data_IF_481663610679
#
_entry.id   IF_481663610679
#
_cell.length_a   1.000
_cell.length_b   1.000
_cell.length_c   1.000
_cell.angle_alpha   90.00
_cell.angle_beta   90.00
_cell.angle_gamma   90.00
#
_symmetry.space_group_name_H-M   'P 1'
#
loop_
_entity.id
_entity.type
_entity.pdbx_description
1 polymer ?
#
# COMPACT_ATOMS: atom_id res chain seq x y z
N UNK A 1 -23.29 -2.49 -31.48
CA UNK A 1 -23.28 -1.69 -30.22
C UNK A 1 -21.71 -2.06 -29.79
N UNK A 2 -21.24 -1.06 -29.19
CA UNK A 2 -19.58 -0.54 -29.11
C UNK A 2 -19.41 -2.01 -27.61
N UNK A 3 -18.32 -2.45 -27.86
CA UNK A 3 -18.22 -3.05 -26.50
C UNK A 3 -17.87 -2.32 -25.60
N UNK A 4 -18.64 -3.03 -24.03
CA UNK A 4 -18.44 -1.73 -22.83
C UNK A 4 -16.83 -1.88 -22.40
N UNK A 5 -16.44 -0.88 -22.11
CA UNK A 5 -15.41 -0.68 -21.36
C UNK A 5 -15.49 -0.09 -19.35
N UNK A 6 -14.14 -0.78 -18.70
CA UNK A 6 -14.47 0.00 -17.05
C UNK A 6 -13.04 0.57 -17.32
N UNK A 7 -13.32 1.96 -16.99
CA UNK A 7 -12.22 2.69 -16.46
C UNK A 7 -11.86 1.90 -14.62
N UNK A 8 -10.45 1.73 -15.05
CA UNK A 8 -9.81 1.17 -13.71
C UNK A 8 -8.37 2.27 -13.27
N UNK A 9 -8.33 2.63 -12.18
CA UNK A 9 -7.43 4.26 -11.85
C UNK A 9 -6.90 3.36 -10.87
N UNK A 10 -5.29 2.90 -11.10
CA UNK A 10 -4.48 3.13 -10.04
C UNK A 10 -3.75 4.25 -9.57
N UNK A 11 -3.96 4.86 -8.58
CA UNK A 11 -3.06 6.43 -7.33
C UNK A 11 -1.97 5.61 -6.28
N UNK A 12 -0.92 5.15 -7.24
CA UNK A 12 -0.07 4.92 -6.77
C UNK A 12 1.33 6.15 -6.40
N UNK A 13 2.48 5.43 -4.89
CA UNK A 13 3.21 6.51 -4.51
C UNK A 13 4.16 7.13 -6.26
N UNK A 14 4.47 7.01 -7.21
CA UNK A 14 5.05 7.22 -8.07
C UNK A 14 4.56 7.36 -9.13
N UNK A 15 3.18 7.31 -9.33
CA UNK A 15 2.49 7.42 -10.96
C UNK A 15 1.02 6.81 -10.41
N UNK A 16 0.55 7.75 -11.35
CA UNK A 16 -1.08 7.25 -11.56
C UNK A 16 -1.09 6.47 -12.83
N UNK A 17 -1.81 5.59 -12.77
CA UNK A 17 -2.40 4.93 -14.20
C UNK A 17 -3.97 4.93 -14.18
N UNK A 18 -4.54 5.12 -15.29
CA UNK A 18 -5.98 4.88 -15.67
C UNK A 18 -5.80 3.83 -17.27
N UNK A 19 -6.57 3.04 -16.80
CA UNK A 19 -6.30 1.76 -17.18
C UNK A 19 -7.89 1.24 -17.64
N UNK A 20 -8.05 0.78 -19.26
CA UNK A 20 -9.18 0.70 -19.31
C UNK A 20 -9.38 -0.97 -19.94
N UNK A 21 -10.17 -1.42 -19.41
CA UNK A 21 -10.38 -2.74 -19.65
C UNK A 21 -11.67 -3.37 -20.51
N UNK A 22 -12.02 -4.58 -21.00
CA UNK A 22 -12.85 -5.15 -21.78
C UNK A 22 -13.73 -5.72 -20.31
N UNK A 23 -15.23 -5.95 -20.73
CA UNK A 23 -15.84 -7.28 -19.84
C UNK A 23 -15.24 -8.42 -19.68
N UNK A 24 -13.73 -9.09 -20.50
CA UNK A 24 -13.11 -9.99 -20.33
C UNK A 24 -12.38 -9.66 -19.37
N UNK A 25 -11.52 -8.67 -19.38
CA UNK A 25 -10.83 -8.32 -18.17
C UNK A 25 -9.61 -8.30 -19.38
N UNK A 26 -9.58 -7.93 -21.02
CA UNK A 26 -8.48 -7.50 -21.78
C UNK A 26 -8.53 -6.03 -21.81
N UNK A 27 -7.10 -5.76 -21.18
CA UNK A 27 -6.45 -4.33 -21.55
C UNK A 27 -6.83 -3.63 -22.91
N UNK A 28 -7.17 -2.72 -23.04
CA UNK A 28 -7.75 -2.27 -24.21
C UNK A 28 -6.55 -0.76 -24.10
N UNK A 29 -6.57 -0.14 -23.23
CA UNK A 29 -5.63 1.08 -22.95
C UNK A 29 -5.30 1.39 -22.12
N UNK A 30 -4.40 1.94 -22.15
CA UNK A 30 -3.68 2.78 -21.23
C UNK A 30 -2.93 4.09 -20.43
N UNK A 31 -3.11 5.01 -19.72
CA UNK A 31 -3.07 6.31 -19.63
C UNK A 31 -2.00 5.77 -18.75
N UNK A 32 -1.09 6.55 -18.44
CA UNK A 32 0.59 6.93 -17.99
C UNK A 32 0.78 8.24 -17.42
N UNK A 33 1.13 8.49 -16.21
CA UNK A 33 1.44 9.92 -14.96
C UNK A 33 2.13 9.70 -13.71
N UNK A 34 3.93 10.02 -14.48
CA UNK A 34 4.31 9.82 -13.12
C UNK A 34 4.23 11.04 -12.56
N UNK A 35 4.56 10.97 -11.41
CA UNK A 35 4.05 11.83 -9.83
C UNK A 35 5.64 12.20 -9.05
N UNK A 36 5.72 13.50 -8.78
CA UNK A 36 6.47 13.68 -7.56
C UNK A 36 5.80 12.75 -6.23
N UNK A 37 6.47 11.64 -5.73
CA UNK A 37 5.72 11.25 -4.54
C UNK A 37 5.56 12.23 -3.23
N UNK A 38 6.16 12.98 -2.83
CA UNK A 38 5.95 14.01 -2.36
C UNK A 38 7.08 14.73 -2.07
N UNK A 39 6.62 16.05 -1.30
CA UNK A 39 7.69 17.31 -0.54
C UNK A 39 8.04 17.17 0.70
N UNK A 40 8.98 17.74 1.18
CA UNK A 40 8.97 17.16 2.56
C UNK A 40 9.95 18.66 3.00
N UNK A 41 9.20 19.39 4.02
CA UNK A 41 9.99 20.66 4.82
C UNK A 41 10.47 20.46 5.46
N UNK A 42 10.96 18.97 6.30
CA UNK A 42 11.33 18.55 7.31
C UNK A 42 11.83 17.20 7.06
N UNK A 43 12.83 17.04 7.65
CA UNK A 43 13.38 15.26 7.68
C UNK A 43 12.25 14.21 8.05
N UNK A 44 12.15 13.25 7.16
CA UNK A 44 11.16 12.61 7.96
C UNK A 44 9.72 12.99 7.54
N UNK A 45 9.34 13.88 7.30
CA UNK A 45 7.80 14.23 6.53
C UNK A 45 7.93 14.07 5.22
N UNK A 46 6.59 13.68 5.14
CA UNK A 46 6.21 12.93 3.81
C UNK A 46 4.74 13.38 3.05
N UNK A 47 4.50 14.50 2.51
CA UNK A 47 3.41 15.44 2.64
C UNK A 47 3.14 15.69 1.04
N UNK A 48 1.73 15.29 0.12
CA UNK A 48 1.50 15.73 -0.79
C UNK A 48 -0.10 16.86 -0.86
N UNK A 49 -0.22 17.53 -1.65
CA UNK A 49 -1.56 18.38 -1.83
C UNK A 49 -1.98 17.14 -2.27
N UNK A 50 -3.25 17.79 -1.56
CA UNK A 50 -4.90 16.43 -2.13
C UNK A 50 -5.15 17.03 -3.57
N UNK A 51 -4.83 18.04 -4.14
CA UNK A 51 -5.44 18.75 -5.43
C UNK A 51 -4.48 17.93 -6.31
N UNK A 52 -3.01 17.81 -5.93
CA UNK A 52 -2.24 17.26 -7.22
C UNK A 52 -2.24 15.63 -7.78
N UNK A 53 -3.00 14.84 -6.53
CA UNK A 53 -3.77 13.85 -6.97
C UNK A 53 -4.14 13.73 -7.65
N UNK A 54 -5.68 15.05 -7.51
CA UNK A 54 -6.40 14.50 -8.58
C UNK A 54 -6.32 15.35 -9.94
N UNK A 55 -5.50 16.54 -9.91
CA UNK A 55 -4.94 16.65 -11.39
C UNK A 55 -4.19 15.68 -11.78
N UNK A 56 -3.32 14.94 -11.49
CA UNK A 56 -2.81 14.08 -12.71
C UNK A 56 -3.68 12.49 -12.16
N UNK A 57 -4.19 12.56 -11.66
CA UNK A 57 -5.73 11.24 -12.20
C UNK A 57 -6.34 11.81 -13.45
N UNK A 58 -6.26 13.53 -13.65
CA UNK A 58 -7.03 13.69 -14.81
C UNK A 58 -6.17 13.44 -15.95
N UNK A 59 -4.77 14.03 -15.69
CA UNK A 59 -4.12 13.89 -16.31
C UNK A 59 -3.78 12.38 -17.31
N UNK A 60 -3.33 11.35 -16.48
CA UNK A 60 -3.68 9.73 -17.02
C UNK A 60 -5.21 10.01 -17.58
N UNK A 61 -5.69 9.85 -17.06
CA UNK A 61 -7.41 9.87 -18.23
C UNK A 61 -7.26 10.23 -19.25
N UNK A 62 -6.50 11.85 -19.48
CA UNK A 62 -6.26 12.41 -20.37
C UNK A 62 -5.12 11.86 -21.59
N UNK A 63 -4.48 10.98 -20.72
CA UNK A 63 -2.83 10.25 -21.39
C UNK A 63 -3.81 8.99 -22.33
N UNK A 64 -4.64 8.44 -21.43
CA UNK A 64 -5.24 7.42 -21.90
C UNK A 64 -6.23 7.90 -23.27
N UNK A 65 -6.77 8.99 -23.41
CA UNK A 65 -7.98 9.08 -24.45
C UNK A 65 -7.24 9.58 -25.77
N UNK A 66 -5.33 9.77 -25.30
CA UNK A 66 -4.70 10.25 -26.37
C UNK A 66 -3.91 9.04 -26.96
N UNK A 67 -3.84 7.79 -26.67
CA UNK A 67 -3.06 6.62 -26.48
C UNK A 67 -4.21 5.80 -26.96
N UNK A 68 -5.43 5.60 -27.17
CA UNK A 68 -6.71 4.55 -27.56
C UNK A 68 -7.27 5.13 -28.38
N UNK A 69 -7.82 4.29 -29.06
CA UNK A 69 -9.15 4.00 -30.19
C UNK A 69 -10.27 4.13 -29.53
N UNK A 70 -10.64 3.75 -28.22
CA UNK A 70 -11.61 3.76 -27.42
C UNK A 70 -12.22 5.02 -27.33
N UNK A 71 -13.61 5.48 -27.44
CA UNK A 71 -14.02 6.34 -26.71
C UNK A 71 -15.10 6.29 -25.42
N UNK A 72 -15.16 7.44 -24.77
CA UNK A 72 -15.51 7.57 -23.69
C UNK A 72 -16.98 7.04 -23.38
N UNK A 73 -18.13 7.48 -24.33
CA UNK A 73 -19.25 6.78 -24.46
C UNK A 73 -19.12 4.93 -24.21
N UNK A 74 -18.14 3.90 -24.41
CA UNK A 74 -18.19 3.13 -24.33
C UNK A 74 -18.04 3.22 -22.67
N UNK A 75 -17.57 3.59 -21.98
CA UNK A 75 -17.29 3.14 -20.26
C UNK A 75 -18.87 3.40 -20.17
N UNK A 76 -18.99 2.22 -18.89
CA UNK A 76 -19.90 1.50 -18.33
C UNK A 76 -19.83 1.84 -16.79
N UNK A 77 -18.84 2.03 -16.48
CA UNK A 77 -18.32 2.12 -15.01
C UNK A 77 -16.96 2.71 -14.45
N UNK A 78 -16.76 3.42 -13.02
CA UNK A 78 -15.26 3.61 -13.16
C UNK A 78 -15.30 3.06 -11.44
N UNK A 79 -13.57 2.84 -11.53
CA UNK A 79 -13.30 2.80 -10.08
C UNK A 79 -11.69 2.92 -9.53
N UNK A 80 -11.14 3.51 -8.69
CA UNK A 80 -10.24 3.98 -7.91
C UNK A 80 -9.62 2.82 -6.68
N UNK A 81 -8.27 2.48 -7.35
CA UNK A 81 -7.53 2.17 -6.13
C UNK A 81 -6.36 3.26 -5.93
N UNK A 82 -6.21 2.99 -4.68
CA UNK A 82 -4.96 3.99 -3.62
C UNK A 82 -4.44 3.31 -2.94
N UNK A 83 -2.55 3.74 -2.94
CA UNK A 83 -1.95 3.78 -2.26
C UNK A 83 -2.25 3.72 -0.60
N UNK A 84 -2.01 2.99 0.03
CA UNK A 84 -2.68 2.80 2.07
C UNK A 84 -2.24 3.83 2.55
N UNK A 85 -2.87 4.52 3.69
CA UNK A 85 -2.36 4.82 5.02
C UNK A 85 -2.16 6.62 4.38
N UNK A 86 -2.53 7.00 3.17
CA UNK A 86 -2.25 8.28 3.38
C UNK A 86 -3.81 9.09 3.80
N UNK A 87 -3.43 10.32 4.58
CA UNK A 87 -4.45 10.50 5.50
C UNK A 87 -4.77 12.11 4.90
N UNK A 88 -6.33 12.36 4.78
CA UNK A 88 -6.56 13.86 3.64
C UNK A 88 -7.30 14.52 5.25
N UNK A 89 -7.58 15.39 5.79
CA UNK A 89 -8.69 16.28 5.72
C UNK A 89 -9.02 17.29 5.31
N UNK A 90 -10.40 17.22 5.48
CA UNK A 90 -10.97 18.32 4.59
C UNK A 90 -12.42 19.28 5.93
N UNK A 91 -12.57 20.65 5.65
CA UNK A 91 -13.44 21.48 5.87
C UNK A 91 -15.19 21.06 5.80
N UNK A 92 -15.99 21.67 6.46
CA UNK A 92 -17.39 21.60 6.10
C UNK A 92 -17.59 21.90 4.52
N UNK A 93 -16.98 22.30 4.09
CA UNK A 93 -17.01 22.85 2.38
C UNK A 93 -16.23 21.39 1.61
N UNK A 94 -16.17 20.60 2.16
CA UNK A 94 -15.21 19.61 1.31
C UNK A 94 -13.55 19.86 1.21
N UNK A 95 -13.30 21.02 1.55
CA UNK A 95 -11.87 21.83 1.02
C UNK A 95 -10.78 21.17 2.16
N UNK A 96 -9.82 20.92 1.25
CA UNK A 96 -8.45 20.30 2.32
C UNK A 96 -7.51 21.67 2.72
N UNK A 97 -7.56 21.06 4.39
CA UNK A 97 -7.19 22.13 5.40
C UNK A 97 -5.64 22.35 4.92
N UNK A 98 -5.20 21.12 4.38
CA UNK A 98 -3.35 21.39 4.71
C UNK A 98 -3.00 20.13 3.32
N UNK A 99 -1.61 19.86 3.21
CA UNK A 99 -1.32 18.64 2.74
C UNK A 99 -1.56 17.54 3.35
N UNK A 100 -2.09 16.24 2.18
CA UNK A 100 -2.11 15.24 3.11
C UNK A 100 -0.47 14.54 3.51
N UNK A 101 -0.96 13.63 4.24
CA UNK A 101 0.19 12.96 5.45
C UNK A 101 0.33 11.62 4.82
N UNK A 102 1.51 11.46 4.00
CA UNK A 102 1.09 10.18 3.35
C UNK A 102 1.78 8.96 4.62
N UNK A 103 2.35 7.97 3.73
CA UNK A 103 2.37 6.53 4.46
C UNK A 103 3.68 6.38 4.63
N UNK A 104 4.79 6.79 3.94
CA UNK A 104 6.04 6.95 3.98
C UNK A 104 6.61 8.23 5.04
N UNK A 105 5.35 8.71 5.79
CA UNK A 105 5.51 10.04 7.08
C UNK A 105 6.22 9.25 8.40
N UNK A 106 7.09 9.50 8.72
CA UNK A 106 7.77 9.42 10.00
C UNK A 106 7.66 10.05 11.23
N UNK A 107 6.86 11.12 10.80
CA UNK A 107 6.42 11.92 12.26
C UNK A 107 5.96 11.12 13.22
N UNK A 108 6.02 11.55 14.55
CA UNK A 108 5.27 10.69 15.67
C UNK A 108 4.34 11.55 16.56
N UNK A 109 2.90 11.15 17.34
CA UNK A 109 2.74 12.07 18.37
C UNK A 109 3.54 11.93 19.46
N UNK A 110 3.39 12.74 20.63
CA UNK A 110 3.67 13.15 21.78
C UNK A 110 3.02 11.98 22.58
N UNK A 111 3.42 10.66 22.99
CA UNK A 111 2.68 10.00 24.18
C UNK A 111 3.43 10.09 25.32
N UNK A 112 3.08 10.61 26.35
CA UNK A 112 3.64 11.07 27.65
C UNK A 112 3.11 9.96 28.19
N UNK A 113 2.06 9.71 28.63
CA UNK A 113 1.00 9.31 29.18
C UNK A 113 0.67 7.99 28.71
N UNK A 114 0.48 6.64 29.59
CA UNK A 114 -0.17 5.57 28.98
C UNK A 114 -1.65 6.20 28.88
N UNK A 115 -2.35 5.11 28.23
CA UNK A 115 -3.41 4.86 28.13
C UNK A 115 -4.48 5.09 29.59
N UNK A 116 -5.29 5.86 29.59
CA UNK A 116 -6.02 5.58 31.08
C UNK A 116 -7.08 4.67 31.00
N UNK A 117 -7.81 4.55 32.27
CA UNK A 117 -8.91 3.56 32.42
C UNK A 117 -8.87 2.48 32.38
N UNK A 118 -10.08 1.64 32.17
CA UNK A 118 -9.61 0.41 32.15
C UNK A 118 -9.30 -0.28 31.39
N UNK A 119 -9.63 0.25 30.03
CA UNK A 119 -8.34 -0.72 28.63
C UNK A 119 -7.05 -0.73 29.34
N UNK A 120 -6.54 0.41 29.36
CA UNK A 120 -5.18 1.15 30.02
C UNK A 120 -4.72 -0.09 31.02
N UNK A 121 -5.49 -0.21 31.96
CA UNK A 121 -5.23 -1.04 33.20
C UNK A 121 -5.04 -2.92 32.40
N UNK A 122 -6.36 -2.86 31.50
CA UNK A 122 -6.51 -4.85 30.64
C UNK A 122 -4.90 -4.93 30.06
N UNK A 123 -4.86 -3.53 29.44
CA UNK A 123 -3.24 -3.63 28.40
C UNK A 123 -1.85 -3.52 28.86
N UNK A 124 -1.96 -3.23 29.81
CA UNK A 124 -0.91 -3.30 30.82
C UNK A 124 -0.86 -4.46 31.73
N UNK A 125 -1.72 -5.54 32.17
CA UNK A 125 -1.99 -7.04 32.52
C UNK A 125 -1.28 -8.00 31.71
N UNK A 126 -1.74 -7.52 29.88
CA UNK A 126 -1.58 -8.21 29.19
C UNK A 126 0.11 -7.81 28.50
N UNK A 127 0.42 -7.08 28.86
CA UNK A 127 2.26 -6.46 28.75
C UNK A 127 1.81 -5.82 27.14
N UNK A 128 0.81 -5.40 26.70
CA UNK A 128 0.40 -4.64 25.41
C UNK A 128 0.66 -3.17 25.05
N UNK A 129 0.93 -2.81 26.66
CA UNK A 129 0.98 -1.09 26.30
C UNK A 129 1.96 -0.55 25.70
N UNK A 130 3.36 -0.70 25.57
CA UNK A 130 4.59 -0.39 24.61
C UNK A 130 3.45 -0.44 22.95
N UNK A 131 2.84 -1.41 22.31
CA UNK A 131 2.02 -2.03 21.69
C UNK A 131 1.14 -0.65 21.33
N UNK A 132 0.41 -0.81 22.24
CA UNK A 132 -0.95 0.52 22.02
C UNK A 132 0.02 2.00 21.74
N UNK A 133 0.72 1.79 23.02
CA UNK A 133 1.62 3.24 22.68
C UNK A 133 2.16 4.14 21.57
N UNK A 134 2.86 2.75 21.03
CA UNK A 134 3.02 2.72 19.68
C UNK A 134 2.31 3.14 18.48
N UNK A 135 0.95 2.40 18.21
CA UNK A 135 -0.11 2.80 17.66
C UNK A 135 -0.66 4.13 17.75
N UNK A 136 -0.58 4.68 18.91
CA UNK A 136 -0.98 6.39 19.48
C UNK A 136 0.20 6.83 18.74
N UNK A 137 1.15 6.35 18.92
CA UNK A 137 2.28 7.70 18.61
C UNK A 137 2.76 7.65 16.80
N UNK A 138 2.14 6.69 15.84
CA UNK A 138 1.91 6.64 15.18
C UNK A 138 0.65 7.28 14.09
N UNK A 139 -0.22 7.29 14.84
CA UNK A 139 -1.89 7.60 14.35
C UNK A 139 -1.46 8.96 13.87
N UNK A 140 -1.82 9.45 13.02
CA UNK A 140 -1.81 10.66 12.21
C UNK A 140 -2.47 11.77 12.73
N UNK A 141 -3.68 11.61 13.68
CA UNK A 141 -5.01 11.96 14.05
C UNK A 141 -4.18 12.57 15.60
N UNK A 142 -3.46 11.73 15.93
CA UNK A 142 -2.64 12.20 17.15
C UNK A 142 -1.75 13.40 16.88
N UNK A 143 -0.36 13.04 16.03
CA UNK A 143 0.06 14.19 15.95
C UNK A 143 -0.82 15.62 15.56
N UNK A 144 -1.66 15.54 14.54
CA UNK A 144 -2.40 16.32 13.98
C UNK A 144 -3.16 17.50 15.26
N UNK A 145 -3.72 16.65 16.03
CA UNK A 145 -4.29 17.24 17.24
C UNK A 145 -3.46 17.77 18.20
N UNK A 146 -2.27 17.27 17.88
CA UNK A 146 -1.08 18.06 19.07
C UNK A 146 -0.47 18.85 18.63
N UNK A 147 0.36 19.30 17.50
CA UNK A 147 0.63 19.92 16.30
C UNK A 147 0.19 21.14 15.85
N UNK A 148 -1.11 21.08 15.11
CA UNK A 148 -1.51 21.06 14.30
C UNK A 148 -3.67 21.58 15.33
N UNK A 149 -3.68 22.02 16.28
CA UNK A 149 -4.72 22.18 16.89
C UNK A 149 -6.01 22.68 16.44
N UNK A 150 -5.24 23.81 15.16
CA UNK A 150 -6.56 24.63 15.25
C UNK A 150 -7.18 24.26 13.56
N UNK A 151 -6.26 23.40 12.87
CA UNK A 151 -6.18 22.54 11.67
C UNK A 151 -7.15 21.25 12.23
N UNK A 152 -7.03 20.72 13.30
CA UNK A 152 -7.82 19.46 13.49
C UNK A 152 -9.38 20.06 14.14
N UNK A 153 -9.58 21.04 14.50
CA UNK A 153 -10.71 21.60 15.04
C UNK A 153 -11.46 21.73 14.06
N UNK A 154 -10.89 22.45 12.74
CA UNK A 154 -11.59 22.65 11.72
C UNK A 154 -12.39 21.20 10.80
N UNK A 155 -11.09 19.54 11.22
CA UNK A 155 -11.56 18.92 10.32
C UNK A 155 -12.81 18.64 10.56
N UNK A 156 -13.78 18.25 9.59
CA UNK A 156 -14.76 17.71 9.67
C UNK A 156 -14.57 16.69 8.82
N UNK A 157 -14.19 16.27 8.14
CA UNK A 157 -14.06 14.84 7.46
C UNK A 157 -12.60 14.29 7.40
N UNK A 158 -12.19 13.07 8.10
CA UNK A 158 -10.95 12.58 8.14
C UNK A 158 -11.25 11.47 7.05
N UNK A 159 -10.12 11.62 5.71
CA UNK A 159 -10.28 10.39 5.15
C UNK A 159 -8.95 10.07 4.54
N UNK A 160 -9.00 8.34 4.14
CA UNK A 160 -7.96 8.16 3.35
C UNK A 160 -8.11 8.84 2.02
N UNK A 161 -6.92 8.43 1.38
CA UNK A 161 -7.10 9.57 -0.20
C UNK A 161 -7.78 8.23 -1.26
N UNK A 162 -8.32 7.30 -0.66
CA UNK A 162 -9.43 6.88 -1.65
C UNK A 162 -10.90 7.37 -1.21
N UNK A 163 -11.04 7.67 0.30
CA UNK A 163 -12.50 8.80 0.59
C UNK A 163 -12.31 9.65 -0.40
N UNK A 164 -10.98 10.45 -0.45
CA UNK A 164 -11.06 11.98 -0.97
C UNK A 164 -11.19 11.96 -2.51
N UNK A 165 -10.39 10.86 -2.85
CA UNK A 165 -10.82 10.58 -4.33
C UNK A 165 -12.37 9.97 -4.63
N UNK A 166 -12.94 9.15 -4.06
CA UNK A 166 -13.96 8.94 -4.17
C UNK A 166 -15.33 10.05 -3.51
N UNK A 167 -14.64 10.92 -2.84
CA UNK A 167 -15.53 12.07 -2.91
C UNK A 167 -15.90 13.28 -3.63
N UNK A 168 -14.48 13.49 -4.40
CA UNK A 168 -14.00 14.08 -5.58
C UNK A 168 -15.18 13.88 -6.97
N UNK A 169 -14.64 12.02 -7.34
CA UNK A 169 -15.50 11.89 -8.09
C UNK A 169 -17.25 11.79 -7.91
N UNK A 170 -17.83 11.77 -6.97
CA UNK A 170 -19.03 11.30 -6.63
C UNK A 170 -20.01 12.53 -5.60
N UNK A 171 -19.14 13.32 -4.93
CA UNK A 171 -19.72 14.37 -3.95
C UNK A 171 -20.58 14.01 -3.12
N UNK A 172 -20.22 12.50 -2.59
CA UNK A 172 -20.32 11.51 -1.12
C UNK A 172 -19.20 11.30 -0.70
N UNK A 173 -19.59 11.68 0.43
CA UNK A 173 -18.25 10.71 1.70
C UNK A 173 -18.57 9.79 2.37
N UNK A 174 -17.97 9.02 0.95
CA UNK A 174 -18.39 7.20 1.17
C UNK A 174 -16.55 6.52 0.69
N UNK A 175 -16.33 5.43 1.18
CA UNK A 175 -15.18 4.98 0.97
C UNK A 175 -15.49 3.30 0.80
N UNK A 176 -14.28 2.33 -0.09
CA UNK A 176 -14.65 1.27 0.36
C UNK A 176 -14.24 0.41 1.78
N UNK A 177 -15.11 -0.14 2.42
CA UNK A 177 -14.21 -1.17 3.68
C UNK A 177 -12.94 -1.60 2.84
N UNK A 178 -12.47 -2.01 2.09
CA UNK A 178 -11.06 -3.16 1.60
C UNK A 178 -10.50 -1.23 1.13
N UNK A 179 -10.46 -0.47 1.56
CA UNK A 179 -9.63 0.45 1.81
C UNK A 179 -9.29 1.19 2.97
N UNK A 180 -9.88 0.82 3.81
CA UNK A 180 -9.53 0.70 5.19
C UNK A 180 -8.14 0.13 6.14
N UNK A 181 -7.38 1.03 5.51
CA UNK A 181 -5.95 0.32 6.06
C UNK A 181 -5.12 1.48 6.35
N UNK A 182 -4.75 1.52 7.69
CA UNK A 182 -4.13 2.52 8.37
C UNK A 182 -4.51 2.36 9.50
N UNK A 183 -4.30 3.80 10.99
CA UNK A 183 -4.35 3.86 12.15
C UNK A 183 -5.99 4.68 12.08
N UNK A 184 -7.18 3.68 12.21
CA UNK A 184 -8.35 4.26 12.02
C UNK A 184 -8.81 2.94 12.90
N UNK A 185 -9.83 3.80 13.86
CA UNK A 185 -11.07 3.05 15.14
C UNK A 185 -11.62 1.92 13.94
N UNK A 186 -10.62 1.10 12.94
CA UNK A 186 -11.73 0.31 12.20
C UNK A 186 -11.82 -1.20 12.90
N UNK A 187 -12.77 -1.30 12.74
CA UNK A 187 -13.03 -3.45 12.97
C UNK A 187 -12.94 -4.21 12.51
N UNK A 188 -11.22 -4.33 12.13
CA UNK A 188 -10.94 -5.55 10.88
C UNK A 188 -11.57 -6.85 10.88
N UNK A 189 -11.80 -7.51 11.40
CA UNK A 189 -12.92 -8.38 11.80
C UNK A 189 -14.20 -8.49 11.14
N UNK A 190 -15.22 -7.24 11.22
CA UNK A 190 -16.17 -6.65 10.62
C UNK A 190 -16.39 -6.03 9.67
N UNK A 191 -15.43 -5.40 9.11
CA UNK A 191 -15.08 -4.88 8.04
C UNK A 191 -16.19 -3.51 8.01
N UNK A 192 -16.13 -2.76 9.12
CA UNK A 192 -16.81 -1.94 9.77
C UNK A 192 -16.29 -1.12 10.92
N UNK A 193 -16.31 0.33 11.01
CA UNK A 193 -16.34 1.03 12.01
C UNK A 193 -16.41 0.98 13.49
N UNK A 194 -15.43 0.24 14.40
CA UNK A 194 -15.41 0.08 15.80
C UNK A 194 -16.74 0.87 16.55
N UNK A 195 -17.35 -0.09 16.77
CA UNK A 195 -18.68 -0.20 17.98
C UNK A 195 -18.00 0.97 19.33
N UNK A 196 -19.22 2.06 19.42
CA UNK A 196 -18.60 2.92 20.13
C UNK A 196 -18.25 3.14 21.70
N UNK A 197 -18.04 1.15 22.17
CA UNK A 197 -17.35 1.21 23.26
C UNK A 197 -16.18 0.06 23.16
N UNK A 198 -15.52 0.62 21.82
CA UNK A 198 -14.16 -0.54 21.14
C UNK A 198 -13.12 1.32 21.54
N UNK A 199 -12.25 0.12 22.72
CA UNK A 199 -10.82 0.71 22.62
C UNK A 199 -10.29 1.62 21.33
N UNK A 200 -10.46 1.40 20.41
CA UNK A 200 -9.99 2.07 19.38
C UNK A 200 -10.39 3.62 19.27
N UNK A 201 -11.16 3.96 20.07
CA UNK A 201 -11.91 4.96 19.91
C UNK A 201 -11.06 5.78 20.94
N UNK A 202 -10.19 5.14 22.00
CA UNK A 202 -9.15 5.86 22.61
C UNK A 202 -8.09 6.23 22.82
N UNK A 203 -7.56 5.52 21.64
CA UNK A 203 -6.82 5.48 21.00
C UNK A 203 -6.18 7.29 20.09
N UNK A 204 -6.98 7.92 19.66
CA UNK A 204 -7.08 8.79 18.63
C UNK A 204 -8.74 9.51 18.59
N UNK A 205 -7.94 11.11 18.80
CA UNK A 205 -9.18 11.56 18.40
C UNK A 205 -10.11 11.73 17.46
N UNK A 206 -9.71 11.00 16.77
CA UNK A 206 -11.15 10.90 15.70
C UNK A 206 -12.33 11.07 16.40
N UNK A 207 -13.71 11.77 15.47
CA UNK A 207 -14.98 11.39 16.15
C UNK A 207 -15.50 10.30 14.84
N UNK A 208 -16.79 9.47 15.19
CA UNK A 208 -17.27 8.77 14.11
C UNK A 208 -17.94 9.87 13.38
N UNK A 209 -18.64 10.86 13.48
CA UNK A 209 -19.01 11.96 12.33
C UNK A 209 -17.95 12.71 11.24
N UNK A 210 -16.78 12.37 11.40
CA UNK A 210 -15.81 12.77 10.47
C UNK A 210 -15.17 11.33 9.69
N UNK A 211 -15.84 10.58 10.21
CA UNK A 211 -15.66 9.44 9.04
C UNK A 211 -16.65 9.54 7.90
N UNK A 212 -16.30 8.80 6.51
CA UNK A 212 -17.10 7.90 5.22
C UNK A 212 -18.08 7.16 5.89
N UNK A 213 -19.14 7.17 5.36
CA UNK A 213 -19.61 5.69 4.71
C UNK A 213 -19.31 4.43 4.20
N UNK A 214 -19.33 3.46 5.12
CA UNK A 214 -18.63 2.28 4.24
C UNK A 214 -19.31 2.07 3.04
N UNK A 215 -18.89 1.43 1.98
CA UNK A 215 -19.26 0.66 0.82
C UNK A 215 -18.69 -0.87 0.80
N UNK A 216 -18.77 -2.09 0.92
CA UNK A 216 -18.55 -3.48 0.11
C UNK A 216 -17.46 -2.92 -1.37
N UNK A 217 -16.67 -3.45 -1.35
CA UNK A 217 -15.53 -3.64 -2.86
C UNK A 217 -16.73 -4.54 -3.44
N UNK A 218 -16.57 -3.56 -5.35
CA UNK A 218 -17.86 -4.17 -6.02
C UNK A 218 -19.38 -3.10 -5.97
N UNK A 219 -19.50 -2.65 -5.11
CA UNK A 219 -20.61 -2.01 -4.85
C UNK A 219 -20.56 -0.45 -4.94
N UNK A 220 -21.42 0.08 -5.60
CA UNK A 220 -21.80 1.70 -6.12
C UNK A 220 -21.76 2.00 -4.59
N UNK A 221 -20.50 3.47 -4.93
CA UNK A 221 -20.04 4.76 -3.86
C UNK A 221 -20.92 5.53 -4.41
N UNK A 222 -21.50 5.65 -5.70
CA UNK A 222 -22.19 6.68 -6.06
C UNK A 222 -21.94 7.26 -7.68
N UNK A 223 -22.72 8.23 -8.02
CA UNK A 223 -22.59 8.57 -9.56
C UNK A 223 -21.24 9.69 -9.92
N UNK A 224 -20.59 9.65 -11.01
CA UNK A 224 -19.80 10.25 -11.40
C UNK A 224 -20.40 11.60 -11.35
N UNK A 225 -20.18 12.72 -11.28
CA UNK A 225 -20.76 13.94 -11.29
C UNK A 225 -20.18 15.03 -12.14
N UNK A 226 -21.03 15.70 -12.92
CA UNK A 226 -20.74 16.30 -13.96
C UNK A 226 -19.26 17.08 -13.81
N UNK A 227 -18.53 17.59 -12.97
CA UNK A 227 -17.76 18.69 -12.47
C UNK A 227 -16.30 17.03 -13.03
N UNK A 228 -16.41 16.11 -12.43
CA UNK A 228 -15.71 14.80 -12.47
C UNK A 228 -15.44 14.25 -13.79
N UNK A 229 -16.65 14.69 -14.50
CA UNK A 229 -16.97 13.88 -15.56
C UNK A 229 -16.33 14.67 -16.46
N UNK A 230 -16.22 15.76 -16.48
CA UNK A 230 -15.48 16.79 -17.42
C UNK A 230 -14.01 16.57 -16.87
N UNK A 231 -13.52 16.19 -15.79
CA UNK A 231 -12.00 16.25 -15.66
C UNK A 231 -11.42 15.12 -15.88
N UNK A 232 -12.05 13.63 -16.31
CA UNK A 232 -11.68 12.75 -16.32
C UNK A 232 -12.04 12.38 -17.93
N UNK A 233 -12.62 13.22 -18.67
CA UNK A 233 -12.97 13.24 -20.22
C UNK A 233 -14.21 12.31 -20.53
N UNK A 234 -15.10 11.93 -19.70
CA UNK A 234 -16.04 10.77 -19.49
C UNK A 234 -17.72 11.77 -19.28
N UNK A 235 -18.67 10.60 -19.23
CA UNK A 235 -19.96 10.97 -19.39
C UNK A 235 -20.21 10.85 -18.12
N UNK A 236 -21.13 11.97 -17.74
CA UNK A 236 -21.68 12.01 -16.06
C UNK A 236 -22.59 10.82 -16.02
N UNK A 237 -22.99 10.45 -14.42
CA UNK A 237 -23.88 9.88 -13.97
C UNK A 237 -23.70 7.95 -14.37
N UNK A 238 -22.32 7.99 -14.55
CA UNK A 238 -21.75 6.62 -14.48
C UNK A 238 -21.24 5.80 -13.08
N UNK A 239 -21.78 4.69 -12.84
CA UNK A 239 -21.25 4.43 -11.41
C UNK A 239 -19.78 4.28 -11.26
N UNK A 240 -19.40 4.95 -10.02
CA UNK A 240 -18.39 4.94 -8.88
C UNK A 240 -18.31 3.72 -8.42
N UNK A 241 -17.69 2.45 -8.30
CA UNK A 241 -17.67 1.51 -7.87
C UNK A 241 -16.74 1.36 -6.87
N UNK A 242 -16.78 0.75 -5.70
CA UNK A 242 -15.95 0.46 -4.40
C UNK A 242 -14.89 -0.63 -4.99
N UNK A 243 -13.48 -0.19 -5.49
CA UNK A 243 -12.28 -0.73 -5.34
C UNK A 243 -11.77 -1.40 -3.55
N UNK A 244 -10.75 -2.09 -3.72
CA UNK A 244 -9.88 -1.91 -2.50
C UNK A 244 -8.26 -1.26 -2.29
N UNK A 245 -7.79 -1.32 -1.55
CA UNK A 245 -6.50 -0.78 -1.36
C UNK A 245 -5.55 -1.37 -2.75
N UNK A 246 -4.59 -0.63 -3.34
CA UNK A 246 -4.17 -1.13 -4.14
C UNK A 246 -3.27 -2.65 -4.00
N UNK A 247 -2.52 -2.67 -2.77
CA UNK A 247 -1.99 -4.40 -2.49
C UNK A 247 -3.34 -5.37 -2.39
N UNK A 248 -4.31 -4.98 -2.31
CA UNK A 248 -5.44 -6.23 -2.37
C UNK A 248 -6.25 -6.36 -4.12
N UNK A 249 -5.95 -5.19 -4.59
CA UNK A 249 -5.93 -5.02 -5.76
C UNK A 249 -5.22 -6.25 -6.83
N UNK A 250 -3.74 -5.48 -6.16
CA UNK A 250 -2.81 -6.40 -6.47
C UNK A 250 -3.36 -8.02 -6.58
N UNK A 251 -3.18 -8.52 -5.56
CA UNK A 251 -3.71 -9.98 -4.81
C UNK A 251 -4.39 -10.37 -5.77
N UNK A 252 -6.00 -9.77 -6.01
CA UNK A 252 -6.65 -9.91 -6.93
C UNK A 252 -5.87 -10.43 -7.74
N UNK A 253 -5.55 -9.15 -8.52
CA UNK A 253 -5.37 -8.96 -10.08
C UNK A 253 -3.82 -10.37 -10.17
N UNK A 254 -3.66 -10.62 -10.04
CA UNK A 254 -2.32 -11.48 -9.63
C UNK A 254 -3.22 -13.22 -9.72
N UNK A 255 -4.32 -13.41 -9.17
CA UNK A 255 -4.77 -14.50 -9.40
C UNK A 255 -5.03 -15.52 -7.51
N UNK A 256 -4.95 -14.31 -6.56
CA UNK A 256 -4.21 -14.91 -5.29
C UNK A 256 -6.21 -15.05 -4.56
N UNK A 257 -6.34 -15.64 -4.90
CA UNK A 257 -8.10 -15.84 -4.89
C UNK A 257 -8.36 -16.87 -3.77
N UNK A 258 -7.43 -17.94 -3.39
CA UNK A 258 -7.72 -18.88 -2.67
C UNK A 258 -6.65 -18.55 -1.40
N UNK A 259 -7.24 -19.80 -0.24
CA UNK A 259 -6.19 -19.79 0.87
C UNK A 259 -4.63 -20.35 0.63
N UNK A 260 -4.84 -21.54 -0.32
CA UNK A 260 -3.80 -21.85 -0.76
C UNK A 260 -3.06 -21.32 -1.63
N UNK A 261 -3.10 -20.36 -2.22
CA UNK A 261 -2.25 -19.83 -3.34
C UNK A 261 -2.18 -17.98 -2.70
N UNK A 262 -0.46 -17.53 -2.63
CA UNK A 262 0.22 -16.83 -2.24
C UNK A 262 0.50 -15.64 -3.51
N UNK A 263 -0.03 -14.22 -3.12
CA UNK A 263 1.00 -13.40 -4.24
C UNK A 263 2.05 -12.89 -3.43
N UNK A 264 3.29 -12.84 -4.32
CA UNK A 264 4.61 -12.30 -3.54
C UNK A 264 4.81 -11.21 -4.57
N UNK A 265 4.95 -9.45 -3.20
CA UNK A 265 4.54 -8.42 -4.08
C UNK A 265 6.54 -7.92 -4.16
N UNK A 266 6.99 -8.15 -5.33
CA UNK A 266 8.93 -7.60 -5.51
C UNK A 266 8.81 -6.03 -5.74
N UNK A 267 8.37 -5.20 -5.14
CA UNK A 267 8.07 -3.69 -4.84
C UNK A 267 8.98 -2.72 -4.02
N UNK A 268 8.76 -1.78 -3.85
CA UNK A 268 9.49 -1.06 -2.69
C UNK A 268 9.34 -1.67 -1.48
N UNK A 269 8.60 -2.44 -1.20
CA UNK A 269 8.27 -3.18 0.11
C UNK A 269 8.18 -4.87 -0.43
N UNK A 270 8.73 -5.75 -0.03
CA UNK A 270 8.37 -7.12 -0.25
C UNK A 270 7.64 -7.32 0.69
N UNK A 271 6.06 -8.33 -0.12
CA UNK A 271 5.36 -8.60 1.00
C UNK A 271 4.90 -10.05 0.45
N UNK A 272 3.98 -10.95 0.98
CA UNK A 272 3.50 -11.74 0.59
C UNK A 272 2.07 -12.07 1.21
N UNK A 273 1.19 -11.96 0.58
CA UNK A 273 -0.44 -11.78 0.61
C UNK A 273 -1.42 -13.13 0.40
N UNK A 274 -2.39 -13.54 1.39
CA UNK A 274 -3.10 -14.77 1.23
C UNK A 274 -4.64 -14.26 1.27
N UNK A 275 -5.21 -14.34 0.31
CA UNK A 275 -6.41 -14.37 0.52
C UNK A 275 -7.57 -15.01 1.53
N UNK A 276 -7.78 -14.94 2.38
CA UNK A 276 -8.38 -15.76 3.49
C UNK A 276 -10.42 -15.84 3.81
N UNK A 277 -11.04 -16.40 3.51
CA UNK A 277 -12.74 -16.24 4.33
C UNK A 277 -12.52 -16.20 5.58
N UNK A 278 -11.75 -16.38 6.61
CA UNK A 278 -11.23 -16.61 7.66
C UNK A 278 -10.57 -15.92 8.13
N UNK A 279 -10.66 -14.80 9.51
CA UNK A 279 -9.85 -14.51 9.56
C UNK A 279 -8.63 -14.29 10.62
N UNK A 280 -7.44 -13.97 10.16
CA UNK A 280 -6.31 -15.13 10.74
C UNK A 280 -5.45 -13.68 10.60
N UNK A 281 -4.68 -13.55 11.98
CA UNK A 281 -3.46 -12.90 12.23
C UNK A 281 -2.33 -13.46 11.92
N UNK A 282 -1.38 -12.94 11.38
CA UNK A 282 -0.19 -13.47 11.44
C UNK A 282 0.92 -13.48 12.04
N UNK A 283 0.71 -12.54 12.48
CA UNK A 283 1.09 -12.02 13.93
C UNK A 283 0.19 -11.54 14.97
N UNK A 284 0.16 -11.86 15.74
CA UNK A 284 -0.51 -11.59 17.13
C UNK A 284 -0.47 -10.23 17.26
N UNK A 285 -2.10 -9.46 17.11
CA UNK A 285 -2.52 -8.16 17.25
C UNK A 285 -2.04 -7.66 15.77
N UNK A 286 -1.46 -7.96 15.05
CA UNK A 286 -1.81 -7.79 13.70
C UNK A 286 -3.09 -8.02 13.00
N UNK A 287 -4.18 -6.80 12.79
CA UNK A 287 -4.77 -7.78 12.21
C UNK A 287 -4.74 -7.66 10.24
N UNK A 288 -5.04 -8.53 9.88
CA UNK A 288 -5.44 -9.18 8.69
C UNK A 288 -6.47 -7.79 7.81
N UNK A 289 -5.72 -7.58 6.84
CA UNK A 289 -6.17 -6.54 6.15
C UNK A 289 -7.98 -7.33 5.74
N UNK A 290 -9.12 -5.54 5.04
CA UNK A 290 -9.68 -6.51 4.17
C UNK A 290 -9.59 -6.77 2.45
N UNK A 291 -9.83 -7.64 2.25
CA UNK A 291 -9.86 -8.32 0.68
C UNK A 291 -10.05 -7.31 -0.17
N UNK A 292 -9.84 -7.16 -1.20
CA UNK A 292 -10.69 -7.32 -2.42
C UNK A 292 -12.23 -7.90 -3.06
N UNK A 293 -11.54 -9.37 -2.26
CA UNK A 293 -12.74 -10.16 -2.35
C UNK A 293 -14.16 -9.89 -1.32
N UNK A 294 -14.94 -9.57 -1.35
CA UNK A 294 -16.10 -8.89 -0.03
C UNK A 294 -15.95 -10.49 0.94
N UNK A 295 -15.97 -9.95 1.78
CA UNK A 295 -16.26 -10.49 3.05
C UNK A 295 -14.58 -11.45 3.43
N UNK A 296 -13.73 -11.33 2.47
CA UNK A 296 -12.52 -11.90 2.73
C UNK A 296 -11.44 -11.65 3.48
N UNK A 297 -10.09 -11.94 3.81
CA UNK A 297 -9.44 -10.71 4.71
C UNK A 297 -7.68 -11.02 3.70
N UNK A 298 -6.98 -10.13 3.75
CA UNK A 298 -5.92 -9.93 3.07
C UNK A 298 -4.89 -10.70 4.14
N UNK A 299 -4.22 -11.94 4.40
CA UNK A 299 -2.96 -12.11 5.56
C UNK A 299 -1.82 -11.57 4.95
N UNK A 300 -1.39 -10.51 5.55
CA UNK A 300 -0.06 -10.09 4.86
C UNK A 300 1.37 -10.37 6.20
N UNK A 301 2.19 -10.46 5.23
CA UNK A 301 3.69 -10.36 5.65
C UNK A 301 4.67 -9.56 5.21
N UNK A 302 5.01 -8.38 5.85
CA UNK A 302 6.13 -7.53 5.29
C UNK A 302 7.09 -7.32 5.45
N UNK A 303 8.10 -6.92 4.52
CA UNK A 303 9.32 -6.89 4.87
C UNK A 303 9.60 -5.09 4.05
N UNK A 304 9.74 -3.87 5.08
CA UNK A 304 9.76 -2.72 5.02
C UNK A 304 10.22 -2.16 3.59
N UNK A 305 11.43 -2.85 3.40
CA UNK A 305 12.68 -1.86 2.72
C UNK A 305 13.33 -3.89 1.78
N UNK A 306 12.02 -4.23 0.99
CA UNK A 306 12.36 -5.50 -0.19
C UNK A 306 13.14 -4.92 -1.32
N UNK A 307 12.71 -5.01 -1.99
CA UNK A 307 13.32 -4.41 -3.73
C UNK A 307 14.31 -3.13 -3.42
N UNK A 308 13.77 -2.37 -2.55
CA UNK A 308 14.45 -0.98 -2.32
C UNK A 308 15.68 -1.01 -1.97
N UNK A 309 16.27 -2.66 -0.90
CA UNK A 309 17.55 -3.00 -1.13
C UNK A 309 18.21 -3.18 -2.49
N UNK A 310 17.70 -3.71 -3.85
CA UNK A 310 17.87 -3.96 -4.73
C UNK A 310 18.34 -2.61 -5.19
N UNK A 311 17.56 -1.58 -5.50
CA UNK A 311 17.72 -0.51 -5.83
C UNK A 311 19.05 0.38 -5.39
N UNK A 312 18.94 0.21 -3.79
CA UNK A 312 19.73 0.81 -3.01
C UNK A 312 21.60 -0.07 -3.72
N UNK A 313 21.79 -1.53 -3.99
CA UNK A 313 22.43 -2.09 -3.72
C UNK A 313 23.00 -1.49 -5.34
N UNK A 314 22.23 -1.54 -6.66
CA UNK A 314 22.80 -0.85 -7.88
C UNK A 314 23.53 0.54 -7.56
N UNK A 315 22.55 1.63 -7.00
CA UNK A 315 23.10 2.74 -6.71
C UNK A 315 24.71 3.04 -6.28
N UNK A 316 24.58 2.37 -5.01
CA UNK A 316 25.84 2.40 -4.06
C UNK A 316 26.89 1.26 -4.42
N UNK A 317 26.71 0.56 -5.24
CA UNK A 317 27.69 -0.64 -5.83
C UNK A 317 28.11 -1.02 -7.12
N UNK A 318 27.17 -0.91 -7.73
CA UNK A 318 26.25 -1.38 -9.36
C UNK A 318 26.82 -0.28 -10.27
N UNK A 319 27.66 0.96 -10.19
CA UNK A 319 27.91 2.58 -10.80
C UNK A 319 28.94 1.04 -12.53
N UNK A 320 29.32 0.33 -11.83
CA UNK A 320 30.40 0.04 -13.44
C UNK A 320 29.22 -0.85 -13.83
N UNK A 321 28.30 -1.48 -13.61
CA UNK A 321 27.26 -2.24 -14.53
C UNK A 321 26.98 -1.52 -15.55
N UNK A 322 26.05 -0.12 -14.71
CA UNK A 322 25.12 0.77 -15.05
C UNK A 322 25.86 1.93 -16.43
N UNK A 323 27.37 1.93 -16.09
CA UNK A 323 28.18 2.39 -16.99
C UNK A 323 28.43 1.59 -18.15
N UNK A 324 28.81 0.06 -18.25
CA UNK A 324 28.80 -1.08 -19.07
C UNK A 324 27.94 -0.82 -19.89
N UNK A 325 26.36 -1.11 -19.13
CA UNK A 325 25.28 -0.86 -19.70
C UNK A 325 24.83 0.15 -21.00
N UNK A 326 24.92 1.21 -20.81
CA UNK A 326 25.31 2.64 -21.21
C UNK A 326 25.88 2.63 -22.43
N UNK A 327 27.06 2.08 -22.13
CA UNK A 327 28.23 1.80 -23.42
C UNK A 327 27.65 0.51 -24.43
N UNK A 328 27.36 -0.34 -24.43
CA UNK A 328 26.25 -1.64 -24.78
C UNK A 328 25.06 -1.43 -25.50
N UNK A 329 24.40 -0.12 -24.71
CA UNK A 329 22.88 0.04 -25.21
C UNK A 329 22.16 -1.03 -24.95
N UNK A 330 22.68 -1.74 -23.64
CA UNK A 330 21.44 -2.88 -23.13
C UNK A 330 20.89 -2.10 -21.55
N UNK A 331 19.95 -2.69 -21.25
CA UNK A 331 19.24 -2.58 -19.89
C UNK A 331 20.19 -3.23 -18.67
N UNK A 332 20.34 -1.93 -17.99
CA UNK A 332 21.82 -2.81 -16.91
C UNK A 332 21.29 -3.85 -15.89
N UNK A 333 20.20 -4.42 -16.09
CA UNK A 333 19.32 -5.39 -15.27
C UNK A 333 19.88 -6.67 -16.11
N UNK A 334 20.45 -6.68 -17.34
CA UNK A 334 21.08 -7.95 -17.96
C UNK A 334 22.30 -8.18 -17.61
N UNK A 335 23.28 -7.18 -16.70
CA UNK A 335 24.39 -7.25 -16.16
C UNK A 335 24.52 -7.55 -14.71
N UNK A 336 23.16 -7.53 -13.97
CA UNK A 336 22.90 -7.44 -12.25
C UNK A 336 22.18 -9.22 -12.39
N UNK A 337 21.47 -9.55 -13.10
CA UNK A 337 21.34 -11.06 -13.73
C UNK A 337 22.88 -11.89 -13.62
N UNK A 338 23.48 -11.22 -14.74
CA UNK A 338 24.94 -11.79 -14.82
C UNK A 338 25.35 -12.30 -13.67
N UNK A 339 25.34 -10.88 -13.00
CA UNK A 339 26.40 -10.83 -11.74
C UNK A 339 25.45 -11.98 -10.34
N UNK A 340 24.33 -12.38 -10.31
CA UNK A 340 23.13 -12.91 -9.77
C UNK A 340 24.20 -14.52 -10.14
N UNK A 341 24.20 -14.81 -11.40
CA UNK A 341 24.24 -15.92 -11.82
C UNK A 341 25.47 -16.48 -11.85
N UNK A 342 27.29 -15.46 -11.53
CA UNK A 342 28.51 -15.86 -11.24
C UNK A 342 28.68 -16.19 -9.84
N UNK A 343 27.70 -16.47 -9.12
CA UNK A 343 27.95 -16.41 -7.56
C UNK A 343 26.86 -17.83 -7.51
N UNK A 344 27.35 -18.92 -6.68
CA UNK A 344 26.32 -20.09 -6.60
C UNK A 344 25.38 -20.11 -5.41
N UNK A 345 24.63 -20.34 -5.58
CA UNK A 345 23.08 -20.15 -4.31
C UNK A 345 23.68 -20.45 -2.95
N UNK A 346 23.34 -19.51 -1.82
CA UNK A 346 23.97 -19.46 -0.83
C UNK A 346 24.79 -18.78 -0.39
N UNK A 347 25.26 -17.86 -1.31
CA UNK A 347 26.01 -16.86 -1.66
C UNK A 347 27.92 -17.33 -0.97
N UNK A 348 28.24 -18.73 -1.15
CA UNK A 348 29.20 -19.17 -0.11
C UNK A 348 29.28 -18.65 1.41
N UNK A 349 27.87 -19.23 2.24
CA UNK A 349 27.93 -18.81 3.72
C UNK A 349 27.26 -17.27 3.84
N UNK A 350 27.79 -16.14 3.28
CA UNK A 350 27.35 -14.77 3.16
C UNK A 350 25.34 -14.49 3.26
N UNK A 351 25.18 -13.91 4.08
CA UNK A 351 23.76 -13.58 4.31
C UNK A 351 23.32 -13.20 4.92
N UNK A 352 22.47 -12.10 4.80
CA UNK A 352 21.38 -11.06 4.70
C UNK A 352 20.60 -10.67 5.87
N UNK A 353 20.61 -10.46 6.84
CA UNK A 353 19.02 -9.71 7.41
C UNK A 353 18.05 -8.67 6.66
N UNK A 354 17.41 -8.75 6.28
CA UNK A 354 16.39 -7.76 5.52
C UNK A 354 16.01 -6.97 6.13
N UNK A 355 16.02 -6.44 7.49
CA UNK A 355 15.65 -5.51 8.22
C UNK A 355 15.69 -4.51 8.26
N UNK A 356 16.00 -3.65 7.33
CA UNK A 356 16.34 -2.08 7.10
C UNK A 356 15.72 -1.03 7.95
N UNK A 357 14.45 -1.38 8.24
CA UNK A 357 13.65 -0.47 8.82
C UNK A 357 12.56 -1.57 9.68
N UNK A 358 13.04 -1.15 10.93
CA UNK A 358 11.99 -1.73 11.90
C UNK A 358 10.32 -1.56 11.78
N UNK A 359 9.61 -2.62 12.62
CA UNK A 359 8.58 -3.05 12.49
C UNK A 359 7.81 -2.73 13.95
N UNK A 360 6.23 -2.64 14.48
CA UNK A 360 5.92 -2.53 15.31
C UNK A 360 5.80 -3.83 16.33
N UNK A 361 6.26 -5.16 15.93
CA UNK A 361 6.39 -6.82 17.09
C UNK A 361 7.07 -7.18 15.88
N UNK A 362 7.63 -7.16 14.81
CA UNK A 362 7.61 -8.02 13.77
C UNK A 362 8.15 -7.11 12.58
N UNK A 363 10.00 -7.06 12.27
CA UNK A 363 11.11 -7.54 12.82
C UNK A 363 10.59 -6.96 14.67
N UNK A 364 10.95 -6.04 15.10
CA UNK A 364 10.31 -5.30 15.93
C UNK A 364 10.99 -3.86 15.97
N UNK A 365 10.52 -2.98 16.95
CA UNK A 365 10.99 -1.29 17.17
C UNK A 365 12.94 -0.68 16.89
N UNK A 366 13.32 -2.07 17.23
CA UNK A 366 15.11 -1.97 17.21
C UNK A 366 15.62 -2.44 16.20
N UNK A 367 14.97 -3.52 15.20
CA UNK A 367 15.32 -4.10 14.48
C UNK A 367 16.30 -3.62 12.90
N UNK A 368 17.43 -3.90 12.98
CA UNK A 368 17.99 -3.37 11.86
C UNK A 368 18.40 -4.87 10.52
N UNK A 369 18.99 -4.01 9.65
CA UNK A 369 19.45 -5.12 8.94
C UNK A 369 20.66 -5.03 9.65
N UNK A 370 21.66 -6.24 8.72
CA UNK A 370 22.74 -6.99 8.76
C UNK A 370 23.20 -7.84 7.71
N UNK A 371 24.56 -8.08 7.64
CA UNK A 371 25.17 -9.01 7.19
C UNK A 371 26.69 -9.50 7.50
N UNK A 372 26.00 -11.04 7.26
CA UNK A 372 26.80 -11.86 8.16
C UNK A 372 27.90 -12.62 6.98
N UNK A 373 28.88 -13.46 7.85
CA UNK A 373 29.41 -14.52 6.94
C UNK A 373 30.81 -14.38 5.96
N UNK A 374 31.37 -13.18 6.09
CA UNK A 374 32.12 -12.40 5.07
C UNK A 374 33.20 -13.16 5.99
N UNK A 375 34.02 -13.51 4.50
CA UNK A 375 35.31 -14.18 3.96
C UNK A 375 36.37 -13.20 3.19
N UNK A 376 36.98 -14.01 2.77
CA UNK A 376 38.15 -13.21 1.62
C UNK A 376 37.64 -13.81 0.13
N UNK A 377 36.81 -14.29 0.03
CA UNK A 377 35.99 -14.77 -1.06
C UNK A 377 35.28 -13.82 -1.83
N UNK A 378 34.78 -13.26 -1.28
CA UNK A 378 33.40 -12.32 -1.09
C UNK A 378 33.35 -10.63 -1.61
N UNK A 379 32.75 -11.31 -2.79
CA UNK A 379 32.72 -9.86 -3.98
C UNK A 379 31.07 -9.25 -3.84
N UNK A 380 31.13 -8.00 -4.64
CA UNK A 380 29.99 -7.39 -4.37
C UNK A 380 29.08 -8.19 -4.94
N UNK A 381 29.20 -9.39 -6.11
CA UNK A 381 28.35 -9.76 -6.79
C UNK A 381 27.99 -11.38 -5.51
N UNK A 382 28.97 -11.24 -4.55
CA UNK A 382 28.20 -12.30 -3.19
C UNK A 382 27.25 -11.63 -2.51
N UNK A 383 27.98 -9.97 -2.18
CA UNK A 383 26.37 -9.45 -1.70
C UNK A 383 25.03 -9.06 -2.45
N UNK A 384 24.90 -8.72 -3.84
CA UNK A 384 23.78 -8.75 -4.74
C UNK A 384 22.99 -10.23 -4.28
N UNK A 385 24.16 -11.24 -4.89
CA UNK A 385 23.21 -12.79 -4.47
C UNK A 385 22.73 -12.98 -2.86
N UNK A 386 23.07 -12.37 -1.86
CA UNK A 386 22.68 -12.63 -0.79
C UNK A 386 21.73 -11.48 -0.25
N UNK A 387 21.40 -10.03 -0.89
CA UNK A 387 20.51 -9.59 -0.52
C UNK A 387 19.16 -10.10 -1.29
N UNK A 388 19.08 -11.08 -2.78
CA UNK A 388 18.30 -11.82 -3.41
C UNK A 388 17.90 -12.79 -2.36
N UNK A 389 18.55 -13.15 -1.74
CA UNK A 389 18.99 -14.64 -0.94
C UNK A 389 17.80 -14.11 0.61
N UNK A 390 18.64 -13.03 0.89
CA UNK A 390 17.94 -12.79 2.70
C UNK A 390 16.18 -12.09 2.24
N UNK A 391 16.02 -11.73 1.26
CA UNK A 391 14.53 -11.40 0.55
C UNK A 391 13.68 -12.66 0.93
N UNK A 392 14.17 -13.58 -0.08
CA UNK A 392 13.49 -14.83 -0.43
C UNK A 392 13.21 -15.65 1.19
N UNK A 393 14.21 -15.73 2.01
CA UNK A 393 14.31 -16.17 2.76
C UNK A 393 13.42 -15.57 4.03
N UNK A 394 13.42 -13.92 3.93
CA UNK A 394 12.31 -13.61 4.83
C UNK A 394 10.75 -13.81 4.34
N UNK A 395 10.34 -13.54 3.27
CA UNK A 395 9.26 -14.21 2.69
C UNK A 395 9.01 -15.52 2.68
N UNK A 396 9.61 -15.91 2.46
CA UNK A 396 9.44 -17.70 3.14
C UNK A 396 9.70 -18.11 4.33
N UNK A 397 9.50 -17.55 5.32
CA UNK A 397 9.30 -16.84 6.61
C UNK A 397 8.01 -16.15 6.92
N UNK A 398 7.19 -15.90 6.57
CA UNK A 398 6.36 -15.00 6.21
C UNK A 398 5.17 -16.13 5.62
N UNK A 399 5.72 -16.85 4.60
CA UNK A 399 4.56 -17.88 3.92
C UNK A 399 4.50 -19.14 5.40
N UNK A 400 5.96 -19.38 5.96
CA UNK A 400 5.49 -20.68 6.72
C UNK A 400 4.83 -20.10 8.41
N UNK A 401 4.74 -18.33 8.35
CA UNK A 401 3.83 -18.45 9.49
C UNK A 401 2.26 -18.14 9.16
N UNK A 402 1.85 -17.88 7.95
CA UNK A 402 0.98 -17.77 7.46
C UNK A 402 0.37 -19.17 7.58
N UNK A 403 1.12 -20.20 6.79
CA UNK A 403 0.25 -21.43 7.18
C UNK A 403 0.52 -21.98 8.38
N UNK A 404 1.45 -21.51 9.52
CA UNK A 404 1.11 -22.23 10.54
C UNK A 404 -0.38 -21.69 11.53
N UNK A 405 -0.41 -20.36 11.21
CA UNK A 405 -1.32 -19.68 11.89
C UNK A 405 -3.02 -19.94 11.37
N UNK A 406 -2.86 -20.21 9.71
CA UNK A 406 -4.04 -20.40 9.03
C UNK A 406 -4.83 -21.65 9.29
N UNK A 407 -3.43 -22.86 9.40
CA UNK A 407 -3.31 -24.04 8.87
C UNK A 407 -4.09 -24.90 7.77
N UNK A 408 -3.90 -23.68 7.03
CA UNK A 408 -3.68 -23.80 5.42
C UNK A 408 -2.11 -23.99 4.53
N UNK A 409 -1.85 -24.78 3.75
CA UNK A 409 -0.06 -25.18 2.94
C UNK A 409 -0.77 -24.10 2.13
N UNK A 410 0.35 -23.74 1.44
CA UNK A 410 0.61 -22.35 0.56
C UNK A 410 1.61 -23.52 -0.48
N UNK A 411 0.84 -23.86 -1.85
CA UNK A 411 1.04 -24.37 -2.67
C UNK A 411 1.35 -23.84 -4.04
N UNK A 412 0.62 -22.47 -4.03
CA UNK A 412 0.88 -21.81 -5.11
C UNK A 412 1.44 -20.46 -4.61
N UNK A 413 2.82 -19.84 -5.74
CA UNK A 413 3.16 -18.59 -5.67
C UNK A 413 3.17 -17.82 -7.26
N UNK A 414 2.44 -16.49 -6.91
CA UNK A 414 2.21 -15.27 -7.80
C UNK A 414 2.78 -13.98 -7.74
N UNK A 415 3.80 -14.19 -8.24
CA UNK A 415 4.52 -13.00 -8.48
C UNK A 415 4.59 -11.71 -9.07
N UNK A 416 4.39 -11.05 -8.48
CA UNK A 416 3.93 -9.13 -8.99
C UNK A 416 4.73 -8.24 -8.66
N UNK A 417 4.71 -7.19 -8.93
CA UNK A 417 5.75 -5.64 -8.84
C UNK A 417 6.82 -5.83 -10.20
N UNK A 418 7.66 -4.69 -9.56
CA UNK A 418 8.99 -4.24 -10.50
C UNK A 418 9.79 -5.69 -10.50
N UNK A 419 10.23 -6.32 -9.88
CA UNK A 419 11.16 -7.18 -8.82
C UNK A 419 11.23 -8.36 -10.02
N UNK A 420 10.09 -8.49 -10.30
CA UNK A 420 9.51 -10.06 -11.25
C UNK A 420 10.07 -10.24 -12.49
N UNK A 421 10.45 -8.62 -12.66
CA UNK A 421 11.50 -8.93 -14.31
C UNK A 421 12.49 -9.79 -14.06
N UNK A 422 12.93 -10.06 -13.18
CA UNK A 422 14.29 -10.35 -12.99
C UNK A 422 14.29 -11.56 -13.24
N UNK A 423 15.03 -12.78 -14.14
CA UNK A 423 14.77 -13.91 -14.24
C UNK A 423 16.02 -14.82 -12.88
N UNK A 424 16.79 -13.69 -12.72
CA UNK A 424 17.92 -14.35 -11.73
C UNK A 424 17.05 -14.07 -10.26
N UNK A 425 16.26 -13.15 -9.90
CA UNK A 425 15.55 -13.22 -8.86
C UNK A 425 14.10 -13.86 -8.47
N UNK A 426 13.86 -14.83 -9.80
CA UNK A 426 12.52 -16.01 -9.46
C UNK A 426 13.18 -17.30 -9.35
#
# INVERSE_FOLDING_TARGET
MSQPLILAIDQGTQSVRALLFDTTGTLVGRGYQPIEPYFSDRPGWAEQHPTYFWDNLGQACQALWENTGATPDQVVGVTVTTQRGTVVTLDNQGQPLRPAILWLDQRHADIQERLPGPWGWLFRGLRLDDTIDQFRRNAQANWLSQHEPDTWQRTRHYLLLSGYLNYRLTGQFRDSTASQVGYLPFDFRRHQWAGQRNFKWQLMPVRKDQLPELVRPGETLGQLTAEAATHLGLTSGLPVIAAASDKACEVLGSGGLTPDTACLSYGTTATINVSNPRYVEPVRLMPPYPSAIPGHYSTEVMIYRGYWMVSWFKREFGLREQRIAEHRGIEPEVLFDELVNSVPPGSMGLMLQPYWSPGVRHPGPDAKGAMVGFGDVHTRAHIYRAILEGLAYALREGKERIERRSGTEITTLRVAGGGSRSNAAM
#
